data_IF_306307290699
#
_entry.id   IF_306307290699
#
_cell.length_a   1.000
_cell.length_b   1.000
_cell.length_c   1.000
_cell.angle_alpha   90.00
_cell.angle_beta   90.00
_cell.angle_gamma   90.00
#
_symmetry.space_group_name_H-M   'P 1'
#
loop_
_entity.id
_entity.type
_entity.pdbx_description
1 polymer ?
#
# COMPACT_ATOMS: atom_id res chain seq x y z
N UNK A 1 37.96 -63.95 -36.77
CA UNK A 1 36.46 -63.24 -35.93
C UNK A 1 36.88 -61.94 -36.55
N UNK A 2 35.99 -61.37 -36.95
CA UNK A 2 36.22 -59.48 -37.22
C UNK A 2 35.51 -58.92 -36.55
N UNK A 3 36.00 -58.20 -35.94
CA UNK A 3 35.85 -57.09 -34.77
C UNK A 3 34.83 -56.13 -35.08
N UNK A 4 33.93 -55.68 -35.58
CA UNK A 4 33.34 -54.14 -35.66
C UNK A 4 33.11 -53.57 -34.57
N UNK A 5 34.00 -52.10 -34.90
CA UNK A 5 33.96 -51.36 -34.02
C UNK A 5 32.50 -50.19 -34.46
N UNK A 6 31.73 -50.18 -33.62
CA UNK A 6 30.15 -49.41 -33.90
C UNK A 6 30.87 -48.05 -32.94
N UNK A 7 31.26 -46.93 -34.50
CA UNK A 7 31.44 -45.39 -33.79
C UNK A 7 30.00 -44.75 -33.13
N UNK A 8 30.20 -44.72 -32.33
CA UNK A 8 28.84 -43.71 -31.28
C UNK A 8 29.55 -42.16 -31.29
N UNK A 9 28.44 -41.15 -32.63
CA UNK A 9 28.94 -40.13 -32.27
C UNK A 9 27.92 -39.42 -31.10
N UNK A 10 28.03 -38.76 -30.41
CA UNK A 10 27.42 -38.21 -29.25
C UNK A 10 27.53 -37.12 -29.37
N UNK A 11 26.60 -36.24 -30.06
CA UNK A 11 26.05 -34.69 -30.71
C UNK A 11 26.05 -34.16 -29.26
N UNK A 12 27.08 -33.30 -28.54
CA UNK A 12 27.08 -32.09 -27.79
C UNK A 12 26.42 -31.48 -27.57
N UNK A 13 25.02 -30.77 -27.43
CA UNK A 13 24.55 -29.29 -27.61
C UNK A 13 24.96 -28.45 -26.81
N UNK A 14 25.90 -27.80 -27.26
CA UNK A 14 26.38 -26.47 -26.63
C UNK A 14 25.22 -25.11 -26.80
N UNK A 15 24.45 -25.31 -25.64
CA UNK A 15 23.74 -23.89 -24.91
C UNK A 15 24.80 -22.98 -24.39
N UNK A 16 24.74 -22.14 -25.69
CA UNK A 16 24.96 -20.61 -25.18
C UNK A 16 23.77 -20.35 -24.23
N UNK A 17 24.27 -19.59 -22.97
CA UNK A 17 23.31 -18.70 -22.28
C UNK A 17 23.20 -17.29 -23.27
N UNK A 18 21.91 -17.10 -23.57
CA UNK A 18 21.68 -16.13 -24.40
C UNK A 18 21.27 -15.15 -23.31
N UNK A 19 22.06 -14.15 -22.97
CA UNK A 19 21.89 -12.96 -21.94
C UNK A 19 20.72 -12.11 -22.88
N UNK A 20 19.92 -11.83 -22.14
CA UNK A 20 18.80 -10.73 -22.55
C UNK A 20 19.71 -9.39 -22.21
N UNK A 21 19.05 -8.45 -23.29
CA UNK A 21 20.08 -6.73 -23.37
C UNK A 21 19.09 -5.85 -23.58
N UNK A 22 19.09 -5.09 -23.02
CA UNK A 22 18.63 -3.56 -22.26
C UNK A 22 19.07 -3.18 -23.32
N UNK A 23 18.16 -2.76 -24.20
CA UNK A 23 18.33 -1.21 -25.42
C UNK A 23 17.52 -0.04 -24.79
N UNK A 24 17.81 0.99 -25.19
CA UNK A 24 17.42 2.29 -25.42
C UNK A 24 17.22 3.09 -26.33
N UNK A 25 15.74 3.33 -26.91
CA UNK A 25 15.00 3.45 -27.89
C UNK A 25 15.48 5.40 -28.34
N UNK A 26 16.16 5.93 -27.41
CA UNK A 26 16.92 7.43 -27.52
C UNK A 26 16.10 8.32 -27.10
N UNK A 27 14.85 8.28 -27.18
CA UNK A 27 13.90 9.20 -26.52
C UNK A 27 14.10 10.11 -25.45
N UNK A 28 15.01 9.64 -24.12
CA UNK A 28 15.31 9.84 -23.39
C UNK A 28 16.57 10.16 -22.80
N UNK A 29 17.44 10.07 -23.88
CA UNK A 29 19.20 10.08 -23.79
C UNK A 29 19.56 9.48 -24.57
N UNK A 30 21.09 8.57 -24.17
CA UNK A 30 21.78 7.71 -25.57
C UNK A 30 20.75 6.69 -26.38
N UNK A 31 21.01 6.44 -27.44
CA UNK A 31 20.24 4.96 -28.06
C UNK A 31 21.36 4.10 -27.66
N UNK A 32 21.32 2.92 -27.96
CA UNK A 32 22.00 1.23 -27.73
C UNK A 32 22.11 0.43 -26.34
N UNK A 33 22.64 -0.98 -27.25
CA UNK A 33 22.24 -1.82 -25.81
C UNK A 33 23.26 -1.70 -24.17
N UNK A 34 23.38 -1.88 -23.52
CA UNK A 34 24.10 -1.94 -21.94
C UNK A 34 24.65 -3.41 -21.78
N UNK A 35 25.86 -3.30 -21.63
CA UNK A 35 26.20 -4.19 -20.98
C UNK A 35 25.91 -4.79 -19.40
N UNK A 36 25.25 -6.19 -19.56
CA UNK A 36 25.08 -6.80 -18.33
C UNK A 36 25.93 -7.81 -17.15
N UNK A 37 25.28 -8.39 -16.35
CA UNK A 37 24.08 -8.43 -16.12
C UNK A 37 23.24 -7.46 -15.55
N UNK A 38 24.72 -6.65 -14.57
CA UNK A 38 24.22 -5.57 -13.71
C UNK A 38 24.35 -4.33 -14.39
N UNK A 39 22.83 -3.70 -15.26
CA UNK A 39 22.80 -2.58 -15.90
C UNK A 39 22.89 -1.27 -14.96
N UNK A 40 23.66 -0.47 -15.10
CA UNK A 40 24.01 0.80 -14.06
C UNK A 40 23.40 1.76 -14.91
N UNK A 41 22.37 2.06 -15.29
CA UNK A 41 21.81 3.58 -15.41
C UNK A 41 22.11 4.81 -14.52
N UNK A 42 23.20 5.23 -14.73
CA UNK A 42 23.83 6.31 -14.52
C UNK A 42 22.59 7.69 -14.62
N UNK A 43 22.93 8.97 -14.30
CA UNK A 43 22.35 10.31 -14.81
C UNK A 43 22.41 10.63 -16.14
N UNK A 44 23.78 9.85 -16.76
CA UNK A 44 24.17 9.91 -17.95
C UNK A 44 23.13 9.59 -19.07
N UNK A 45 22.01 8.94 -18.70
CA UNK A 45 21.59 7.91 -19.49
C UNK A 45 20.14 8.14 -18.60
N UNK A 46 20.02 9.09 -18.88
CA UNK A 46 18.47 10.00 -18.50
C UNK A 46 18.62 11.37 -18.94
N UNK A 47 17.51 11.84 -18.35
CA UNK A 47 17.05 13.34 -18.95
C UNK A 47 17.38 14.15 -16.96
N UNK A 48 18.12 14.78 -16.95
CA UNK A 48 17.58 15.17 -15.67
C UNK A 48 17.47 17.21 -16.03
N UNK A 49 16.43 17.30 -15.50
CA UNK A 49 15.50 18.50 -15.28
C UNK A 49 15.85 19.16 -13.88
N UNK A 50 16.93 19.85 -13.65
CA UNK A 50 17.04 20.41 -12.02
C UNK A 50 17.24 19.15 -10.77
N UNK A 51 16.19 19.00 -9.78
CA UNK A 51 15.75 17.98 -9.12
C UNK A 51 15.29 16.45 -9.63
N UNK A 52 15.15 16.74 -11.21
CA UNK A 52 13.96 15.31 -11.71
C UNK A 52 15.07 15.05 -12.34
N UNK A 53 15.05 13.09 -12.02
CA UNK A 53 15.84 12.67 -13.03
C UNK A 53 14.57 11.18 -13.84
N UNK A 54 14.90 11.52 -15.27
CA UNK A 54 13.85 11.45 -15.64
C UNK A 54 14.68 9.68 -16.40
N UNK A 55 14.32 8.62 -16.73
CA UNK A 55 14.61 7.29 -17.05
C UNK A 55 13.85 6.45 -17.75
N UNK A 56 14.12 5.64 -18.56
CA UNK A 56 13.08 4.39 -19.20
C UNK A 56 14.36 3.76 -19.53
N UNK A 57 13.77 2.18 -18.91
CA UNK A 57 14.51 0.65 -18.80
C UNK A 57 13.41 -0.15 -19.41
N UNK A 58 13.97 -1.08 -20.32
CA UNK A 58 13.17 -1.95 -20.71
C UNK A 58 13.27 -3.33 -20.05
N UNK A 59 14.23 -3.62 -19.11
CA UNK A 59 14.80 -4.21 -17.77
C UNK A 59 15.10 -4.00 -16.69
N UNK A 60 15.82 -4.56 -16.07
CA UNK A 60 16.79 -4.23 -14.80
C UNK A 60 17.51 -2.81 -14.87
N UNK A 61 17.12 -2.28 -13.79
CA UNK A 61 17.85 -0.73 -13.55
C UNK A 61 18.72 -0.08 -12.08
N UNK A 62 19.73 -0.45 -11.97
CA UNK A 62 20.53 0.25 -10.85
C UNK A 62 20.72 1.84 -11.02
N UNK A 63 19.93 2.68 -10.75
CA UNK A 63 19.80 4.50 -10.90
C UNK A 63 20.67 5.07 -9.99
N UNK A 64 21.88 5.60 -10.36
CA UNK A 64 23.03 6.46 -9.91
C UNK A 64 23.11 7.90 -10.35
N UNK A 65 23.03 8.87 -9.21
CA UNK A 65 23.46 10.25 -9.61
C UNK A 65 23.56 11.35 -9.08
N UNK A 66 23.65 12.54 -8.76
CA UNK A 66 24.54 13.45 -7.60
C UNK A 66 23.40 13.90 -6.87
N UNK A 67 23.45 14.07 -5.50
CA UNK A 67 22.58 14.78 -4.33
C UNK A 67 21.89 15.61 -4.61
N UNK A 68 22.18 16.31 -5.79
CA UNK A 68 21.10 17.16 -6.72
C UNK A 68 20.13 16.94 -7.28
N UNK A 69 19.88 15.42 -7.26
CA UNK A 69 18.32 14.71 -7.70
C UNK A 69 17.69 14.35 -6.58
N UNK A 70 16.50 15.41 -6.35
CA UNK A 70 14.88 14.73 -5.39
C UNK A 70 14.65 14.16 -6.21
N UNK A 71 14.38 13.39 -7.12
CA UNK A 71 13.24 12.78 -7.73
C UNK A 71 13.83 11.65 -8.55
N UNK A 72 13.26 10.31 -8.73
CA UNK A 72 13.91 9.63 -9.75
C UNK A 72 12.47 9.01 -10.52
N UNK A 73 12.20 9.15 -11.55
CA UNK A 73 10.66 9.31 -12.32
C UNK A 73 11.28 8.42 -13.34
N UNK A 74 10.25 6.87 -13.23
CA UNK A 74 11.06 6.20 -13.90
C UNK A 74 10.43 4.51 -14.46
N UNK A 75 10.04 4.13 -15.58
CA UNK A 75 10.02 3.03 -15.77
C UNK A 75 10.69 1.99 -16.04
N UNK A 76 10.18 0.68 -15.43
CA UNK A 76 11.10 -0.34 -15.24
C UNK A 76 10.15 -1.95 -15.23
N UNK A 77 10.85 -2.77 -15.09
CA UNK A 77 10.62 -3.89 -14.59
C UNK A 77 11.52 -5.23 -14.28
N UNK A 78 11.73 -5.05 -13.04
CA UNK A 78 13.00 -6.06 -11.95
C UNK A 78 14.11 -5.28 -11.61
N UNK A 79 15.19 -5.76 -10.68
CA UNK A 79 15.99 -6.10 -10.60
C UNK A 79 17.19 -4.95 -10.27
N UNK A 80 17.86 -4.71 -9.32
CA UNK A 80 19.17 -4.50 -8.61
C UNK A 80 18.52 -2.59 -7.72
N UNK A 81 19.54 -2.75 -6.75
CA UNK A 81 19.46 -1.17 -5.88
C UNK A 81 19.24 -0.59 -6.79
N UNK A 82 18.97 0.71 -6.57
CA UNK A 82 19.22 2.27 -7.13
C UNK A 82 19.31 3.08 -5.82
N UNK A 83 20.90 3.35 -6.11
CA UNK A 83 21.45 4.24 -4.79
C UNK A 83 21.73 5.82 -5.06
N UNK A 84 20.53 6.37 -5.74
CA UNK A 84 20.48 7.91 -5.18
C UNK A 84 20.00 8.67 -4.06
N UNK A 85 21.07 9.40 -3.20
CA UNK A 85 21.00 9.58 -1.81
C UNK A 85 19.60 10.57 -1.55
N UNK A 86 18.96 10.06 -0.55
CA UNK A 86 17.85 10.47 0.10
C UNK A 86 16.41 11.17 -1.44
N UNK A 87 16.92 10.52 -2.93
CA UNK A 87 15.67 10.89 -3.83
C UNK A 87 14.68 10.11 -3.81
N UNK A 88 13.47 10.36 -3.96
CA UNK A 88 12.01 10.14 -3.88
C UNK A 88 12.20 9.05 -5.18
N UNK A 89 11.07 8.42 -5.37
CA UNK A 89 11.23 7.14 -6.31
C UNK A 89 9.98 7.31 -7.14
N UNK A 90 9.61 7.41 -8.30
CA UNK A 90 8.13 7.89 -8.80
C UNK A 90 8.12 6.52 -9.99
N UNK A 91 7.64 5.44 -9.87
CA UNK A 91 7.68 4.02 -10.72
C UNK A 91 5.77 4.11 -11.62
N UNK A 92 5.87 4.23 -12.75
CA UNK A 92 5.08 4.36 -13.60
C UNK A 92 4.63 3.23 -14.58
N UNK A 93 3.63 2.37 -14.51
CA UNK A 93 3.45 1.97 -15.91
C UNK A 93 2.13 1.05 -16.09
N UNK A 94 1.22 2.12 -17.06
CA UNK A 94 -0.39 1.91 -17.43
C UNK A 94 -0.67 0.71 -17.49
N UNK A 95 -0.08 -0.44 -17.73
CA UNK A 95 -0.03 -2.13 -18.40
C UNK A 95 -0.04 -2.61 -17.65
N UNK A 96 0.23 -2.09 -15.80
CA UNK A 96 -0.12 -2.99 -14.98
C UNK A 96 1.15 -3.19 -13.90
N UNK A 97 1.85 -3.33 -12.88
CA UNK A 97 2.71 -3.33 -11.78
C UNK A 97 2.47 -4.80 -11.04
N UNK A 98 2.87 -5.58 -11.28
CA UNK A 98 3.33 -7.18 -10.07
C UNK A 98 4.87 -7.04 -9.76
N UNK A 99 4.59 -7.01 -7.95
CA UNK A 99 6.07 -7.54 -7.50
C UNK A 99 5.83 -8.61 -7.03
N UNK A 100 5.81 -9.90 -7.30
CA UNK A 100 6.39 -11.06 -7.64
C UNK A 100 7.29 -11.56 -6.22
N UNK A 101 7.19 -12.96 -5.69
CA UNK A 101 7.73 -13.34 -4.53
C UNK A 101 9.00 -12.99 -4.40
N UNK A 102 9.65 -12.28 -3.59
CA UNK A 102 11.13 -12.31 -3.02
C UNK A 102 11.38 -10.97 -3.72
N UNK A 103 10.33 -10.01 -4.21
CA UNK A 103 11.36 -8.69 -4.77
C UNK A 103 11.79 -7.72 -3.08
N UNK A 104 12.37 -7.34 -4.08
CA UNK A 104 13.09 -6.04 -3.13
C UNK A 104 13.26 -4.85 -3.38
N UNK A 105 12.94 -3.92 -2.62
CA UNK A 105 12.94 -2.60 -2.62
C UNK A 105 14.35 -1.68 -2.02
N UNK A 106 15.07 -1.27 -2.89
CA UNK A 106 16.20 -0.31 -2.23
C UNK A 106 16.17 0.64 -2.28
N UNK A 107 15.50 2.09 -1.81
CA UNK A 107 15.63 3.16 -1.98
C UNK A 107 15.53 3.86 -0.57
N UNK A 108 16.31 5.39 -1.04
CA UNK A 108 16.62 6.10 -0.15
C UNK A 108 15.94 7.17 0.29
N UNK A 109 14.84 7.40 -0.46
CA UNK A 109 13.55 8.31 -0.12
C UNK A 109 12.20 7.23 0.27
N UNK A 110 11.11 7.96 -0.42
CA UNK A 110 9.78 7.79 -0.38
C UNK A 110 9.93 7.15 -1.95
N UNK A 111 8.79 5.98 -1.99
CA UNK A 111 8.92 5.26 -3.21
C UNK A 111 7.04 5.39 -3.43
N UNK A 112 6.93 5.52 -4.86
CA UNK A 112 5.77 5.74 -5.25
C UNK A 112 5.64 4.98 -6.84
N UNK A 113 4.38 4.24 -6.52
CA UNK A 113 4.39 2.92 -7.67
C UNK A 113 2.88 3.16 -8.40
N UNK A 114 2.39 3.50 -9.67
CA UNK A 114 1.12 3.98 -9.93
C UNK A 114 0.79 3.36 -11.57
N UNK A 115 -0.07 2.94 -11.54
CA UNK A 115 -0.98 2.64 -13.21
C UNK A 115 -1.19 3.49 -13.97
N UNK A 116 -1.06 4.79 -13.78
CA UNK A 116 -1.22 5.88 -14.07
C UNK A 116 -0.79 5.90 -15.70
N UNK A 117 -1.06 6.73 -16.60
CA UNK A 117 -0.80 6.86 -17.83
C UNK A 117 0.25 8.15 -18.20
N UNK A 118 0.30 9.00 -16.98
CA UNK A 118 1.19 9.98 -16.91
C UNK A 118 1.19 10.57 -15.20
N UNK A 119 2.67 11.19 -14.81
CA UNK A 119 2.87 12.04 -14.01
C UNK A 119 2.69 13.57 -14.56
N UNK A 120 1.71 14.37 -13.54
CA UNK A 120 1.86 15.42 -14.06
C UNK A 120 2.19 16.55 -12.99
N UNK A 121 3.43 17.61 -13.31
CA UNK A 121 4.15 18.66 -12.79
C UNK A 121 3.29 19.56 -12.23
N UNK A 122 3.84 20.66 -11.37
CA UNK A 122 2.77 21.87 -10.73
C UNK A 122 3.04 22.94 -11.93
N UNK A 123 3.81 22.71 -13.21
CA UNK A 123 4.12 23.69 -14.03
C UNK A 123 3.24 23.37 -15.25
N UNK A 124 2.71 22.35 -15.12
CA UNK A 124 2.26 21.72 -16.70
C UNK A 124 2.83 20.98 -17.47
N UNK A 125 4.19 20.90 -16.37
CA UNK A 125 4.93 19.24 -17.12
C UNK A 125 4.42 18.35 -16.58
N UNK A 126 4.57 17.10 -17.73
CA UNK A 126 4.36 15.86 -17.67
C UNK A 126 5.04 15.09 -18.11
N UNK A 127 5.09 13.74 -17.61
CA UNK A 127 5.98 12.75 -17.67
C UNK A 127 4.90 11.96 -18.17
N UNK A 128 4.89 11.15 -19.61
CA UNK A 128 3.60 10.32 -19.90
C UNK A 128 4.71 8.89 -20.07
N UNK A 129 3.97 8.12 -19.59
CA UNK A 129 4.36 6.76 -19.28
C UNK A 129 3.29 6.09 -20.73
N UNK A 130 2.31 6.36 -20.87
CA UNK A 130 1.56 5.34 -22.30
C UNK A 130 2.20 6.08 -23.55
N UNK A 131 2.31 7.55 -23.42
CA UNK A 131 2.53 8.36 -24.97
C UNK A 131 4.22 8.85 -24.67
N UNK A 132 5.13 8.33 -24.69
CA UNK A 132 6.10 9.44 -23.70
C UNK A 132 6.82 10.50 -24.74
N UNK A 133 6.19 10.37 -26.78
CA UNK A 133 6.26 11.63 -26.67
C UNK A 133 5.40 12.71 -26.84
N UNK A 134 4.97 12.58 -25.78
CA UNK A 134 3.98 13.80 -25.54
C UNK A 134 4.36 14.37 -24.02
N UNK A 135 5.52 14.00 -23.53
CA UNK A 135 5.83 14.38 -22.27
C UNK A 135 6.56 15.87 -21.93
N UNK A 136 6.20 16.40 -21.84
CA UNK A 136 7.11 17.81 -21.11
C UNK A 136 7.97 17.80 -19.45
N UNK A 137 8.69 17.74 -19.93
CA UNK A 137 10.01 17.74 -18.63
C UNK A 137 10.41 19.06 -17.67
N UNK A 138 9.82 18.94 -17.00
CA UNK A 138 10.50 20.16 -16.29
C UNK A 138 11.06 20.22 -14.65
N UNK A 139 11.66 21.10 -13.98
CA UNK A 139 11.35 21.19 -12.56
C UNK A 139 10.91 21.55 -11.60
N UNK A 140 9.80 20.85 -12.17
CA UNK A 140 8.51 21.29 -11.35
C UNK A 140 8.40 20.61 -10.24
N UNK A 141 8.34 19.77 -8.98
CA UNK A 141 7.16 19.77 -7.92
C UNK A 141 6.40 18.43 -8.65
N UNK A 142 6.14 17.09 -8.54
CA UNK A 142 5.68 16.21 -8.67
C UNK A 142 3.94 17.06 -7.93
N UNK A 143 2.75 16.33 -8.78
CA UNK A 143 1.79 16.97 -8.41
C UNK A 143 0.61 15.51 -8.27
N UNK A 144 0.29 14.59 -9.27
CA UNK A 144 -0.74 14.25 -9.31
C UNK A 144 -0.27 13.21 -10.44
N UNK A 145 -1.07 11.73 -10.15
CA UNK A 145 -1.17 10.94 -10.89
C UNK A 145 -2.81 10.82 -11.93
N UNK A 146 -1.89 10.47 -13.66
CA UNK A 146 -3.09 10.83 -14.34
C UNK A 146 -3.39 9.69 -15.36
N UNK A 147 -5.02 9.16 -14.47
CA UNK A 147 -5.45 7.92 -16.11
C UNK A 147 -6.71 8.95 -16.73
N UNK A 148 -6.40 7.97 -17.70
CA UNK A 148 -6.75 8.56 -19.58
C UNK A 148 -7.83 6.97 -19.69
N UNK A 149 -7.56 6.13 -19.44
CA UNK A 149 -8.98 5.11 -19.35
C UNK A 149 -9.53 5.02 -18.15
N UNK A 150 -11.00 4.47 -18.76
CA UNK A 150 -12.09 4.03 -17.50
C UNK A 150 -11.54 2.71 -17.04
N UNK A 151 -10.30 2.00 -17.28
CA UNK A 151 -10.12 1.02 -16.82
C UNK A 151 -8.61 0.75 -16.66
N UNK A 152 -7.72 1.94 -15.27
CA UNK A 152 -6.43 1.31 -14.96
C UNK A 152 -6.26 0.24 -14.57
N UNK A 153 -4.98 0.00 -15.22
CA UNK A 153 -4.53 -1.23 -14.93
C UNK A 153 -3.75 -1.46 -13.58
N UNK A 154 -4.52 -3.29 -12.93
CA UNK A 154 -4.13 -3.75 -11.30
C UNK A 154 -2.64 -3.26 -11.22
N UNK A 155 -2.25 -3.22 -10.04
CA UNK A 155 -1.14 -3.25 -9.30
C UNK A 155 -1.26 -4.10 -7.80
N UNK A 156 -0.26 -5.36 -8.25
CA UNK A 156 -0.40 -6.68 -7.02
C UNK A 156 1.15 -6.71 -6.67
N UNK A 157 0.98 -7.08 -5.07
CA UNK A 157 2.44 -7.63 -4.47
C UNK A 157 2.34 -8.79 -3.65
N UNK A 158 2.94 -9.86 -4.21
CA UNK A 158 2.70 -11.01 -3.87
C UNK A 158 4.29 -11.24 -3.14
N UNK A 159 3.87 -12.03 -2.10
CA UNK A 159 4.85 -12.89 -1.57
C UNK A 159 6.47 -11.83 -0.99
N UNK A 160 6.06 -10.95 -0.76
CA UNK A 160 7.40 -10.03 -1.05
C UNK A 160 7.54 -8.89 0.29
N UNK A 161 8.62 -8.74 0.82
CA UNK A 161 8.75 -7.50 1.84
C UNK A 161 9.10 -6.19 0.99
N UNK A 162 8.65 -4.87 1.03
CA UNK A 162 8.96 -3.77 0.42
C UNK A 162 8.63 -3.30 1.45
N UNK A 163 9.74 -2.03 1.48
CA UNK A 163 9.91 -1.44 2.56
C UNK A 163 10.33 0.44 1.97
N UNK A 164 10.09 1.44 2.86
CA UNK A 164 10.76 2.55 2.48
C UNK A 164 11.47 2.94 4.17
N UNK A 165 12.65 4.08 4.34
CA UNK A 165 13.05 4.23 5.52
C UNK A 165 12.37 5.15 6.30
N UNK A 166 13.24 5.31 7.11
CA UNK A 166 12.18 5.88 8.18
C UNK A 166 11.52 7.13 7.98
N UNK A 167 10.48 7.51 8.27
CA UNK A 167 9.77 8.80 8.19
C UNK A 167 9.56 9.09 6.37
N UNK A 168 9.48 7.88 5.67
CA UNK A 168 9.78 8.26 4.52
C UNK A 168 7.89 7.49 3.75
N UNK A 169 7.59 8.09 2.46
CA UNK A 169 6.33 7.35 1.96
C UNK A 169 6.35 6.22 0.88
N UNK A 170 5.16 5.38 1.14
CA UNK A 170 5.14 4.32 0.48
C UNK A 170 3.73 3.99 -0.29
N UNK A 171 3.16 4.44 -1.52
CA UNK A 171 2.76 5.09 -2.34
C UNK A 171 1.89 3.68 -3.35
N UNK A 172 0.86 3.29 -3.01
CA UNK A 172 0.54 2.75 -4.25
C UNK A 172 -1.02 3.56 -4.89
N UNK A 173 -0.73 3.63 -6.23
CA UNK A 173 -2.03 4.29 -6.94
C UNK A 173 -2.48 4.14 -8.26
N UNK A 174 -3.54 3.18 -8.15
CA UNK A 174 -4.31 2.76 -10.10
C UNK A 174 -4.71 2.19 -10.00
N UNK A 175 -5.46 1.01 -10.54
CA UNK A 175 -6.55 0.14 -10.79
C UNK A 175 -6.61 -0.52 -9.18
N UNK A 176 -7.69 -1.53 -9.58
CA UNK A 176 -7.30 -2.65 -8.22
C UNK A 176 -6.08 -3.04 -8.02
N UNK A 177 -5.69 -3.24 -6.36
CA UNK A 177 -4.83 -3.25 -5.99
C UNK A 177 -4.34 -4.48 -4.87
N UNK A 178 -3.92 -5.12 -5.17
CA UNK A 178 -4.02 -6.60 -4.52
C UNK A 178 -2.64 -6.56 -3.37
N UNK A 179 -2.57 -7.17 -2.59
CA UNK A 179 -1.55 -7.37 -1.63
C UNK A 179 -2.07 -8.60 -1.32
N UNK A 180 -0.91 -10.09 -1.58
CA UNK A 180 -0.97 -11.30 -1.19
C UNK A 180 0.10 -11.56 -0.22
N UNK A 181 0.27 -12.14 0.87
CA UNK A 181 1.41 -12.60 1.52
C UNK A 181 2.43 -11.35 1.96
N UNK A 182 2.15 -10.17 1.23
CA UNK A 182 3.10 -9.26 0.96
C UNK A 182 3.70 -8.38 2.90
N UNK A 183 4.46 -7.62 2.54
CA UNK A 183 4.73 -7.00 4.16
C UNK A 183 5.63 -5.52 3.77
N UNK A 184 4.51 -4.57 4.15
CA UNK A 184 4.49 -3.29 3.47
C UNK A 184 5.61 -2.65 5.03
N UNK A 185 6.62 -1.98 4.53
CA UNK A 185 6.99 -1.48 5.82
C UNK A 185 7.49 0.05 5.80
N UNK A 186 7.03 0.97 6.17
CA UNK A 186 7.27 2.25 6.32
C UNK A 186 7.48 2.98 7.94
N UNK A 187 8.25 2.73 8.17
CA UNK A 187 8.38 3.26 10.06
C UNK A 187 8.32 4.38 10.11
N UNK A 188 6.90 5.06 11.05
CA UNK A 188 7.29 6.34 11.14
C UNK A 188 6.78 6.95 9.55
N UNK A 189 6.76 6.16 8.88
CA UNK A 189 6.35 6.63 7.52
C UNK A 189 4.98 7.07 7.23
N UNK A 190 4.59 7.02 5.86
CA UNK A 190 3.40 7.06 5.45
C UNK A 190 2.55 5.70 4.62
N UNK A 191 2.05 5.28 4.91
CA UNK A 191 1.40 3.96 3.19
C UNK A 191 0.30 4.99 2.75
N UNK A 192 0.51 4.94 1.31
CA UNK A 192 -1.25 5.09 0.54
C UNK A 192 -1.61 4.12 -0.38
N UNK A 193 -3.10 3.90 0.22
CA UNK A 193 -3.43 3.11 -1.08
C UNK A 193 -4.68 3.80 -1.48
N UNK A 194 -4.58 3.82 -3.24
CA UNK A 194 -5.69 4.79 -3.81
C UNK A 194 -6.26 3.88 -5.11
N UNK A 195 -7.08 3.29 -4.75
CA UNK A 195 -7.85 2.55 -5.97
C UNK A 195 -8.91 3.21 -6.87
N UNK A 196 -8.03 3.60 -8.56
CA UNK A 196 -9.27 4.08 -9.21
C UNK A 196 -9.76 3.46 -10.29
N UNK A 197 -11.53 3.95 -10.88
CA UNK A 197 -11.82 2.88 -11.85
C UNK A 197 -12.14 3.82 -12.87
N UNK A 198 -12.02 4.86 -12.73
CA UNK A 198 -12.03 5.95 -14.16
C UNK A 198 -11.12 6.88 -14.58
N UNK A 199 -10.88 7.14 -15.60
CA UNK A 199 -10.34 8.48 -15.80
C UNK A 199 -10.64 9.66 -14.69
N UNK A 200 -9.32 10.45 -14.56
CA UNK A 200 -8.69 11.89 -13.78
C UNK A 200 -7.96 11.85 -13.14
N UNK A 201 -7.25 12.38 -12.06
CA UNK A 201 -6.31 12.48 -11.54
C UNK A 201 -6.01 12.55 -9.98
N UNK A 202 -4.97 11.90 -9.34
CA UNK A 202 -4.88 11.37 -7.64
C UNK A 202 -3.85 12.13 -7.58
N UNK A 203 -3.93 12.86 -6.52
CA UNK A 203 -2.63 14.00 -6.33
C UNK A 203 -1.50 12.75 -5.55
N UNK A 204 -0.76 13.16 -6.06
CA UNK A 204 0.69 12.20 -5.98
C UNK A 204 1.31 12.24 -4.03
N UNK A 205 0.84 13.04 -3.54
CA UNK A 205 0.98 13.81 -2.00
C UNK A 205 -0.01 13.15 -1.20
N UNK A 206 -0.93 13.32 -1.77
CA UNK A 206 -2.11 13.44 -0.88
C UNK A 206 -3.26 12.54 -1.48
N UNK A 207 -3.09 11.43 -1.68
CA UNK A 207 -4.13 10.82 -2.78
C UNK A 207 -5.31 10.39 -2.32
N UNK A 208 -6.43 11.06 -2.88
CA UNK A 208 -7.72 10.83 -2.52
C UNK A 208 -8.63 11.13 -3.92
N UNK A 209 -9.87 9.64 -3.46
CA UNK A 209 -10.28 9.42 -4.60
C UNK A 209 -11.77 9.79 -4.91
N UNK A 210 -12.48 11.02 -3.69
CA UNK A 210 -13.58 11.33 -3.52
C UNK A 210 -14.06 12.23 -4.98
N UNK A 211 -13.30 12.78 -5.78
CA UNK A 211 -13.60 13.65 -6.95
C UNK A 211 -13.71 12.00 -8.12
N UNK A 212 -13.65 10.74 -8.36
CA UNK A 212 -13.77 10.01 -8.58
C UNK A 212 -15.36 9.17 -8.69
N UNK A 213 -16.31 8.89 -9.49
CA UNK A 213 -17.72 8.00 -9.32
C UNK A 213 -17.46 6.84 -9.32
N UNK A 214 -16.31 6.01 -10.44
CA UNK A 214 -15.84 4.98 -10.06
C UNK A 214 -14.46 4.35 -9.35
N UNK A 215 -14.46 3.32 -8.29
CA UNK A 215 -13.32 3.24 -8.26
C UNK A 215 -12.97 1.71 -7.81
N UNK A 216 -11.74 1.84 -7.64
CA UNK A 216 -11.49 0.18 -7.61
C UNK A 216 -11.23 -0.62 -6.38
N UNK A 217 -11.13 -1.79 -6.41
CA UNK A 217 -10.79 -2.63 -5.39
C UNK A 217 -9.82 -2.99 -4.54
N UNK A 218 -9.61 -2.40 -3.44
CA UNK A 218 -8.22 -2.88 -2.78
C UNK A 218 -8.21 -4.24 -1.92
N UNK A 219 -7.15 -4.93 -2.13
CA UNK A 219 -7.83 -6.51 -1.29
C UNK A 219 -6.07 -6.77 -0.49
N UNK A 220 -6.42 -6.94 0.49
CA UNK A 220 -5.07 -7.52 1.07
C UNK A 220 -5.12 -8.94 1.86
N UNK A 221 -4.71 -9.87 1.46
CA UNK A 221 -4.76 -11.36 2.14
C UNK A 221 -3.35 -12.03 2.62
N UNK A 222 -3.93 -13.05 2.69
CA UNK A 222 -3.08 -14.03 3.13
C UNK A 222 -1.82 -13.89 4.12
N UNK A 223 -1.94 -13.30 5.39
CA UNK A 223 -1.20 -12.74 6.22
C UNK A 223 -0.52 -11.97 5.92
N UNK A 224 -0.71 -10.80 4.90
CA UNK A 224 -0.09 -9.63 4.59
C UNK A 224 0.08 -8.76 5.98
N UNK A 225 0.98 -7.76 5.83
CA UNK A 225 1.20 -6.89 7.06
C UNK A 225 1.42 -5.06 6.34
N UNK A 226 0.80 -4.63 6.62
CA UNK A 226 1.21 -3.13 6.43
C UNK A 226 1.56 -2.16 7.66
N UNK A 227 2.55 -2.16 7.90
CA UNK A 227 3.35 -1.96 9.53
C UNK A 227 4.02 -0.41 9.01
N UNK A 228 3.51 0.79 9.87
CA UNK A 228 4.30 2.28 10.01
C UNK A 228 4.24 2.12 11.17
N UNK A 229 4.15 1.31 12.28
CA UNK A 229 4.66 2.14 13.88
C UNK A 229 6.05 2.59 13.74
N UNK A 230 6.31 3.47 14.69
CA UNK A 230 7.42 3.91 15.56
C UNK A 230 7.12 4.88 16.49
N UNK A 231 8.47 5.63 16.95
CA UNK A 231 8.23 6.82 17.69
C UNK A 231 7.27 7.69 17.67
N UNK A 232 7.18 8.24 16.72
CA UNK A 232 5.78 9.17 16.26
C UNK A 232 4.71 8.67 15.74
N UNK A 233 4.86 7.16 15.51
CA UNK A 233 3.61 6.41 14.49
C UNK A 233 3.87 6.94 12.86
N UNK A 234 3.56 5.94 12.18
CA UNK A 234 3.15 6.77 10.54
C UNK A 234 1.50 6.42 10.47
N UNK A 235 0.96 6.90 9.49
CA UNK A 235 0.24 6.47 8.31
C UNK A 235 -0.33 5.88 7.72
N UNK A 236 -1.46 5.25 7.44
CA UNK A 236 -2.02 4.55 7.03
C UNK A 236 -3.06 4.98 5.99
N UNK A 237 -2.90 5.55 4.51
CA UNK A 237 -4.68 5.88 3.96
C UNK A 237 -5.09 5.02 2.68
N UNK A 238 -5.89 4.43 3.30
CA UNK A 238 -7.09 3.92 2.42
C UNK A 238 -7.96 4.85 1.69
N UNK A 239 -8.45 4.69 0.17
CA UNK A 239 -8.98 5.40 -0.23
C UNK A 239 -9.18 4.56 -1.54
N UNK A 240 -10.90 3.98 -2.14
CA UNK A 240 -10.89 3.22 -2.80
C UNK A 240 -12.95 2.74 -3.20
N UNK A 241 -13.16 1.80 -3.84
CA UNK A 241 -14.40 1.82 -3.51
C UNK A 241 -14.74 0.87 -2.79
N UNK A 242 -13.67 -0.24 -2.51
CA UNK A 242 -13.85 -1.96 -1.22
C UNK A 242 -12.19 -1.85 -0.80
N UNK A 243 -12.83 -2.29 0.16
CA UNK A 243 -11.22 -2.93 1.12
C UNK A 243 -11.60 -4.66 1.53
N UNK A 244 -11.11 -5.20 1.00
CA UNK A 244 -11.01 -6.34 1.77
C UNK A 244 -9.55 -7.17 2.47
N UNK A 245 -9.76 -6.88 4.04
CA UNK A 245 -9.00 -7.19 5.11
C UNK A 245 -8.86 -8.46 5.05
N UNK A 246 -8.39 -9.52 4.57
CA UNK A 246 -8.76 -11.22 4.95
C UNK A 246 -7.09 -11.45 5.31
N UNK A 247 -7.60 -12.29 6.78
CA UNK A 247 -6.21 -13.21 7.25
C UNK A 247 -5.04 -12.21 7.69
N UNK A 248 -5.30 -10.68 7.42
CA UNK A 248 -4.26 -9.89 7.41
C UNK A 248 -4.03 -8.52 8.41
N UNK A 249 -2.81 -7.72 8.66
CA UNK A 249 -2.72 -6.95 9.87
C UNK A 249 -2.11 -5.64 9.27
N UNK A 250 -3.20 -4.85 9.56
CA UNK A 250 -2.48 -3.50 9.43
C UNK A 250 -2.10 -2.44 10.62
N UNK A 251 -1.12 -2.07 11.08
CA UNK A 251 -0.39 -1.80 12.25
C UNK A 251 0.23 -0.37 12.24
N UNK A 252 -0.34 0.51 12.87
CA UNK A 252 0.47 1.90 13.32
C UNK A 252 0.59 2.75 14.88
N UNK A 253 1.41 1.52 15.82
CA UNK A 253 1.68 1.93 16.84
C UNK A 253 2.28 2.85 17.37
N UNK A 254 2.25 3.73 18.67
CA UNK A 254 3.04 4.66 18.76
C UNK A 254 4.06 4.76 19.78
N UNK A 255 5.43 4.42 20.14
CA UNK A 255 5.85 3.94 20.70
C UNK A 255 6.85 5.21 21.87
N UNK A 256 6.70 6.47 20.89
CA UNK A 256 7.41 7.90 21.37
C UNK A 256 5.88 8.88 22.22
N UNK A 257 6.56 10.11 21.44
CA UNK A 257 6.19 11.48 22.13
C UNK A 257 5.61 11.89 20.81
N UNK A 258 5.81 11.83 19.42
CA UNK A 258 5.13 12.58 18.31
C UNK A 258 3.41 12.05 18.09
N UNK A 259 3.15 13.09 17.49
CA UNK A 259 1.60 12.96 17.29
C UNK A 259 1.29 13.04 15.71
N UNK A 260 0.73 12.23 15.33
CA UNK A 260 0.34 11.54 13.75
C UNK A 260 -0.60 11.09 14.25
N UNK A 261 -1.57 10.86 12.51
CA UNK A 261 -2.59 10.16 12.10
C UNK A 261 -1.93 8.68 12.32
N UNK A 262 -3.12 7.77 12.29
CA UNK A 262 -3.01 6.34 12.86
C UNK A 262 -3.17 5.75 10.94
N UNK A 263 -4.29 5.29 11.26
CA UNK A 263 -5.00 4.55 10.33
C UNK A 263 -6.53 5.01 9.58
N UNK A 264 -6.44 5.81 8.67
CA UNK A 264 -7.85 6.52 7.75
C UNK A 264 -8.20 5.91 6.55
N UNK A 265 -9.24 5.38 6.88
CA UNK A 265 -10.34 4.84 5.32
C UNK A 265 -11.65 5.39 4.98
N UNK A 266 -11.22 5.56 3.94
CA UNK A 266 -12.30 6.22 3.09
C UNK A 266 -12.83 5.50 1.90
N UNK A 267 -13.86 4.57 1.71
CA UNK A 267 -14.47 3.27 0.85
C UNK A 267 -15.98 3.82 0.24
N UNK A 268 -16.32 3.72 -0.98
CA UNK A 268 -17.65 4.27 -1.17
C UNK A 268 -18.34 3.49 -1.21
N UNK A 269 -17.98 1.75 -1.20
CA UNK A 269 -19.42 1.13 -0.85
C UNK A 269 -18.93 -0.16 0.59
N UNK A 270 -17.37 -0.10 0.63
CA UNK A 270 -17.35 -1.64 1.74
C UNK A 270 -16.70 -1.37 2.04
N UNK A 271 -16.32 -2.32 3.41
CA UNK A 271 -15.05 -2.26 4.00
C UNK A 271 -15.11 -3.99 4.38
N UNK A 272 -14.72 -4.82 4.23
CA UNK A 272 -15.14 -6.22 4.82
C UNK A 272 -13.77 -6.85 5.30
N UNK A 273 -13.51 -6.98 6.78
CA UNK A 273 -12.30 -7.57 7.64
C UNK A 273 -12.98 -8.81 8.08
N UNK A 274 -11.86 -10.19 7.98
CA UNK A 274 -12.73 -11.34 8.13
C UNK A 274 -11.04 -11.61 8.22
N UNK A 275 -10.79 -13.26 9.23
CA UNK A 275 -9.73 -13.30 10.09
C UNK A 275 -10.33 -15.34 10.15
N UNK A 276 -9.50 -15.95 9.03
CA UNK A 276 -10.06 -17.44 9.79
C UNK A 276 -8.95 -18.07 10.23
N UNK A 277 -9.56 -18.19 11.90
CA UNK A 277 -8.21 -18.42 12.70
C UNK A 277 -7.82 -19.68 12.71
N UNK A 278 -6.99 -19.82 13.20
CA UNK A 278 -5.73 -20.82 13.55
C UNK A 278 -4.84 -20.74 14.63
N UNK A 279 -5.06 -19.07 15.02
CA UNK A 279 -3.47 -18.54 15.68
C UNK A 279 -4.22 -17.90 17.03
N UNK A 280 -3.95 -17.88 17.41
CA UNK A 280 -3.82 -16.68 18.90
C UNK A 280 -3.98 -15.33 18.67
N UNK A 281 -3.63 -14.99 18.00
CA UNK A 281 -3.77 -13.03 17.72
C UNK A 281 -4.60 -13.18 16.53
N UNK A 282 -5.99 -12.62 17.20
CA UNK A 282 -7.19 -11.95 16.29
C UNK A 282 -7.63 -11.12 16.01
N UNK A 283 -6.31 -9.93 15.43
CA UNK A 283 -6.22 -8.53 14.83
C UNK A 283 -5.73 -8.25 13.33
N UNK A 284 -6.63 -7.79 13.30
CA UNK A 284 -6.52 -7.17 11.39
C UNK A 284 -6.51 -5.36 11.77
N UNK A 285 -6.78 -4.47 12.45
CA UNK A 285 -6.21 -3.19 12.36
C UNK A 285 -5.95 -2.88 14.02
N UNK A 286 -4.55 -2.56 13.87
CA UNK A 286 -3.91 -2.36 15.80
C UNK A 286 -3.50 -1.15 15.18
N UNK A 287 -3.88 -0.10 16.45
CA UNK A 287 -3.32 1.06 17.12
C UNK A 287 -2.96 1.20 18.65
N UNK A 288 -1.85 1.20 18.81
CA UNK A 288 -1.67 0.73 20.01
C UNK A 288 -0.31 1.83 20.53
N UNK A 289 -1.12 2.52 21.85
CA UNK A 289 0.30 3.88 22.17
C UNK A 289 0.84 3.11 23.45
N UNK A 290 2.07 3.21 22.95
CA UNK A 290 3.34 2.34 24.04
C UNK A 290 3.97 4.00 24.89
N UNK A 291 3.67 4.61 24.10
CA UNK A 291 4.73 6.24 24.78
C UNK A 291 4.01 6.82 25.23
N UNK A 292 4.89 8.45 25.54
CA UNK A 292 3.94 9.02 26.64
C UNK A 292 3.31 10.65 25.36
N UNK A 293 3.31 10.10 23.79
CA UNK A 293 2.66 10.72 23.27
C UNK A 293 1.51 10.53 23.02
N UNK A 294 0.38 11.16 22.44
CA UNK A 294 -0.66 11.09 22.18
C UNK A 294 -0.77 9.97 20.63
N UNK A 295 -1.09 8.85 20.44
CA UNK A 295 -1.39 7.55 19.63
C UNK A 295 -2.31 8.47 18.34
N UNK A 296 -2.10 8.42 17.29
CA UNK A 296 -3.25 8.86 16.52
C UNK A 296 -4.38 7.93 16.74
N UNK A 297 -5.69 8.45 15.53
CA UNK A 297 -6.49 7.28 15.74
C UNK A 297 -7.09 6.18 14.48
N UNK A 298 -8.18 5.65 14.77
CA UNK A 298 -8.45 4.81 13.44
C UNK A 298 -9.98 5.39 12.88
N UNK A 299 -9.62 6.03 11.64
CA UNK A 299 -11.25 6.35 10.98
C UNK A 299 -11.69 5.32 10.33
N UNK A 300 -12.81 5.02 10.10
CA UNK A 300 -13.51 4.44 9.12
C UNK A 300 -14.59 5.04 8.52
N UNK A 301 -14.49 5.04 6.98
CA UNK A 301 -15.94 6.02 6.76
C UNK A 301 -16.13 5.13 5.40
N UNK A 302 -17.39 4.13 5.68
CA UNK A 302 -17.60 3.66 4.26
C UNK A 302 -19.37 3.12 4.64
N UNK A 303 -20.31 3.05 3.51
CA UNK A 303 -21.57 3.02 3.64
C UNK A 303 -21.62 1.19 4.31
N UNK A 304 -21.00 -0.13 4.12
CA UNK A 304 -21.14 -1.06 4.55
C UNK A 304 -19.70 -1.47 5.51
N UNK A 305 -19.96 -1.81 6.40
CA UNK A 305 -18.68 -2.72 7.49
C UNK A 305 -18.86 -3.93 8.17
N UNK A 306 -18.07 -4.73 7.88
CA UNK A 306 -18.21 -6.03 8.13
C UNK A 306 -17.29 -6.51 8.86
N UNK A 307 -17.35 -7.06 10.38
CA UNK A 307 -16.15 -7.25 10.94
C UNK A 307 -16.08 -8.45 11.63
N UNK A 308 -15.87 -9.87 10.70
CA UNK A 308 -15.55 -11.67 10.84
C UNK A 308 -14.84 -12.02 11.79
N UNK A 309 -14.96 -12.60 12.76
CA UNK A 309 -13.65 -13.47 13.62
C UNK A 309 -12.85 -12.66 13.59
N UNK A 310 -12.49 -11.47 14.06
CA UNK A 310 -11.54 -10.39 13.93
C UNK A 310 -11.48 -9.30 15.15
N UNK A 311 -10.60 -8.33 15.39
CA UNK A 311 -10.48 -7.37 15.89
C UNK A 311 -10.11 -5.87 15.37
N UNK A 312 -10.72 -4.72 15.78
CA UNK A 312 -9.81 -3.48 15.11
C UNK A 312 -9.60 -3.02 17.28
N UNK A 313 -8.50 -2.26 17.25
CA UNK A 313 -8.11 -1.99 18.18
C UNK A 313 -7.49 -0.82 18.37
N UNK A 314 -8.24 0.17 19.36
CA UNK A 314 -6.76 1.15 20.28
C UNK A 314 -6.57 1.51 21.28
N UNK A 315 -5.62 0.64 21.55
CA UNK A 315 -5.33 0.73 23.10
C UNK A 315 -4.27 1.21 23.42
N UNK A 316 -4.35 1.78 24.90
CA UNK A 316 -3.19 2.97 25.60
C UNK A 316 -2.98 2.11 26.54
N UNK A 317 -1.37 1.30 26.30
CA UNK A 317 -0.56 0.95 27.20
C UNK A 317 0.51 1.76 27.86
N UNK A 318 0.88 2.80 27.61
CA UNK A 318 1.59 3.89 27.82
C UNK A 318 0.75 4.99 28.92
N UNK A 319 1.75 5.74 29.03
CA UNK A 319 1.76 6.63 30.16
C UNK A 319 1.36 8.28 28.97
N UNK A 320 1.11 8.36 27.69
CA UNK A 320 0.63 8.90 26.97
C UNK A 320 -1.16 8.75 26.98
N UNK A 321 -2.01 9.63 25.58
CA UNK A 321 -2.95 9.64 25.20
C UNK A 321 -3.65 8.37 24.17
N UNK A 322 -4.17 7.62 24.41
CA UNK A 322 -4.75 6.47 23.44
C UNK A 322 -5.38 7.29 22.13
N UNK A 323 -5.41 6.15 20.98
CA UNK A 323 -5.89 6.74 20.30
C UNK A 323 -7.55 6.72 19.96
N UNK A 324 -8.09 7.35 18.96
CA UNK A 324 -9.48 7.06 19.07
C UNK A 324 -10.20 5.91 17.98
N UNK A 325 -11.24 5.26 18.25
CA UNK A 325 -11.89 4.95 16.81
C UNK A 325 -13.05 5.41 16.34
N UNK A 326 -12.96 5.98 15.45
CA UNK A 326 -14.54 6.77 14.78
C UNK A 326 -14.46 5.98 13.56
N UNK A 327 -15.57 5.46 13.29
CA UNK A 327 -16.70 4.77 12.60
C UNK A 327 -17.76 5.61 11.94
N UNK A 328 -18.07 6.20 10.56
CA UNK A 328 -19.26 6.16 10.09
C UNK A 328 -19.75 5.67 9.19
N UNK A 329 -20.76 4.77 9.17
CA UNK A 329 -20.97 4.16 8.23
C UNK A 329 -22.80 4.50 7.82
N UNK A 330 -23.56 3.51 7.16
CA UNK A 330 -24.67 2.95 7.43
C UNK A 330 -25.12 2.32 7.76
N UNK A 331 -24.30 1.26 7.29
CA UNK A 331 -24.56 -0.44 8.60
C UNK A 331 -23.35 -0.73 8.94
N UNK A 332 -23.41 -1.68 9.94
CA UNK A 332 -22.18 -2.11 10.86
C UNK A 332 -22.81 -3.40 10.86
N UNK A 333 -21.74 -4.67 10.85
CA UNK A 333 -21.87 -5.89 11.28
C UNK A 333 -21.03 -6.77 11.51
N UNK A 334 -21.03 -6.94 13.37
CA UNK A 334 -20.00 -7.64 14.25
C UNK A 334 -20.44 -9.03 14.13
N UNK A 335 -19.64 -9.68 13.46
CA UNK A 335 -20.01 -11.18 13.21
C UNK A 335 -19.16 -12.08 13.84
N UNK A 336 -19.51 -13.40 14.57
CA UNK A 336 -18.80 -14.44 14.88
C UNK A 336 -17.57 -13.91 15.65
N UNK A 337 -17.85 -13.02 16.84
CA UNK A 337 -16.26 -12.57 17.66
C UNK A 337 -15.92 -11.29 16.91
N UNK A 338 -16.45 -10.76 16.06
CA UNK A 338 -16.18 -9.48 16.10
C UNK A 338 -16.18 -8.38 16.58
N UNK A 339 -14.77 -7.73 17.07
CA UNK A 339 -14.95 -6.53 18.35
C UNK A 339 -14.11 -5.78 17.62
N UNK A 340 -14.50 -4.63 18.35
CA UNK A 340 -14.04 -3.05 18.69
C UNK A 340 -13.45 -2.83 19.77
N UNK A 341 -12.19 -2.43 20.13
CA UNK A 341 -11.57 -2.15 21.51
C UNK A 341 -10.82 -1.43 21.64
N UNK A 342 -10.99 -0.49 22.87
CA UNK A 342 -10.32 0.84 23.32
C UNK A 342 -9.97 0.75 24.66
N UNK A 343 -9.02 -0.08 25.12
CA UNK A 343 -8.86 -0.38 26.31
C UNK A 343 -7.81 0.44 27.16
N UNK A 344 -7.23 1.03 28.37
CA UNK A 344 -6.70 1.25 28.99
C UNK A 344 -5.92 0.51 29.97
N UNK A 345 -4.50 0.58 29.34
CA UNK A 345 -3.45 -0.55 30.42
C UNK A 345 -2.77 0.14 30.57
N UNK A 346 -2.45 1.27 30.51
CA UNK A 346 -1.37 2.25 30.89
C UNK A 346 -1.75 3.17 31.97
N UNK A 347 -0.90 4.03 32.37
CA UNK A 347 -1.53 5.15 32.82
C UNK A 347 -1.78 6.25 32.65
N UNK A 348 -1.79 6.49 31.29
CA UNK A 348 -2.46 7.65 30.69
C UNK A 348 -3.96 7.36 29.58
N UNK A 349 -4.14 8.55 29.71
CA UNK A 349 -5.51 8.29 29.51
C UNK A 349 -5.61 7.23 28.32
N UNK A 350 -7.07 6.59 28.08
CA UNK A 350 -7.41 6.12 27.16
C UNK A 350 -7.59 6.93 25.67
N UNK A 351 -7.89 5.92 24.62
CA UNK A 351 -8.75 7.00 23.40
C UNK A 351 -10.61 5.92 23.39
N UNK A 352 -11.44 6.75 22.52
CA UNK A 352 -12.74 6.42 22.65
C UNK A 352 -13.02 6.05 21.47
N UNK A 353 -14.33 5.21 21.44
CA UNK A 353 -14.71 4.59 20.07
C UNK A 353 -16.29 5.62 20.22
N UNK A 354 -16.23 5.70 18.86
CA UNK A 354 -16.80 6.73 18.15
C UNK A 354 -17.70 5.95 16.89
N UNK A 355 -18.84 5.79 17.13
CA UNK A 355 -19.73 5.19 16.15
C UNK A 355 -21.08 5.87 15.55
N UNK A 356 -20.79 5.95 14.57
CA UNK A 356 -22.49 6.16 13.83
C UNK A 356 -23.04 5.71 12.15
N UNK A 357 -23.90 5.06 12.78
CA UNK A 357 -24.61 4.24 11.55
C UNK A 357 -26.14 4.98 11.37
N UNK A 358 -26.06 4.56 10.22
CA UNK A 358 -27.34 5.59 10.35
C UNK A 358 -28.44 5.31 9.62
N UNK A 359 -28.15 2.93 9.64
CA UNK A 359 -29.38 2.96 9.16
C UNK A 359 -29.78 1.33 10.33
N UNK A 360 -28.14 0.54 10.54
CA UNK A 360 -27.97 -0.66 11.46
C UNK A 360 -26.99 -0.83 11.72
N UNK A 361 -26.77 -1.13 13.54
CA UNK A 361 -25.64 -2.20 13.94
C UNK A 361 -25.87 -3.54 13.91
N UNK A 362 -25.64 -4.11 13.24
CA UNK A 362 -25.80 -5.76 13.81
C UNK A 362 -24.64 -6.71 14.88
N UNK A 363 -25.06 -7.76 15.67
CA UNK A 363 -23.90 -8.35 16.12
C UNK A 363 -24.72 -9.81 16.64
N UNK A 364 -23.53 -10.54 15.88
CA UNK A 364 -24.12 -11.98 15.67
C UNK A 364 -23.07 -12.98 15.53
N UNK A 365 -23.74 -13.97 16.26
CA UNK A 365 -22.56 -15.45 16.33
C UNK A 365 -22.70 -16.02 17.81
N UNK A 366 -22.10 -17.49 17.62
CA UNK A 366 -21.79 -18.22 18.78
C UNK A 366 -21.15 -17.62 19.96
N UNK A 367 -20.07 -16.59 19.37
CA UNK A 367 -19.30 -15.55 20.98
C UNK A 367 -20.45 -14.56 19.87
N UNK A 368 -21.08 -13.88 20.99
CA UNK A 368 -21.33 -12.67 20.85
C UNK A 368 -20.41 -11.34 20.12
N UNK A 369 -20.68 -10.54 18.90
CA UNK A 369 -19.64 -9.87 18.67
C UNK A 369 -19.19 -8.71 20.23
N UNK A 370 -18.32 -8.28 20.19
CA UNK A 370 -18.56 -7.26 21.10
C UNK A 370 -17.81 -5.86 20.82
N UNK A 371 -18.15 -4.82 21.64
CA UNK A 371 -17.83 -3.63 21.77
C UNK A 371 -17.25 -3.44 23.43
N UNK A 372 -15.92 -3.17 23.29
CA UNK A 372 -14.94 -3.13 24.99
C UNK A 372 -14.67 -1.26 25.04
N UNK A 373 -14.74 -0.99 25.93
CA UNK A 373 -14.42 0.75 26.18
C UNK A 373 -14.37 0.85 27.40
N UNK A 374 -12.71 0.75 27.88
CA UNK A 374 -12.64 1.28 29.32
C UNK A 374 -12.87 2.78 29.85
N UNK A 375 -13.32 3.88 28.92
CA UNK A 375 -13.50 5.31 28.52
C UNK A 375 -15.08 5.53 28.17
N UNK A 376 -15.17 5.94 27.07
CA UNK A 376 -16.65 6.30 26.74
C UNK A 376 -17.25 5.92 25.15
N UNK A 377 -18.35 5.39 24.91
CA UNK A 377 -18.74 4.76 23.81
C UNK A 377 -19.89 5.42 23.52
N UNK A 378 -19.56 6.29 22.38
CA UNK A 378 -20.86 6.95 21.74
C UNK A 378 -21.60 6.47 20.32
N UNK A 379 -22.69 5.93 20.60
CA UNK A 379 -23.89 5.27 19.90
C UNK A 379 -24.80 6.66 19.40
N UNK A 380 -24.44 6.59 17.76
CA UNK A 380 -25.72 7.91 17.48
C UNK A 380 -26.57 7.29 16.13
N UNK A 381 -27.58 7.49 15.98
CA UNK A 381 -28.38 6.94 15.15
C UNK A 381 -29.04 5.40 15.15
N UNK A 382 -29.42 4.84 15.83
CA UNK A 382 -29.60 3.34 16.61
C UNK A 382 -31.38 3.29 16.21
N UNK A 383 -31.44 2.30 15.47
CA UNK A 383 -32.20 0.98 15.81
C UNK A 383 -31.46 -0.15 16.19
N UNK A 384 -31.45 -0.71 17.15
CA UNK A 384 -30.63 -2.02 17.43
C UNK A 384 -31.33 -2.86 17.52
N UNK A 385 -30.49 -3.43 16.23
CA UNK A 385 -31.98 -4.76 16.13
C UNK A 385 -30.55 -6.17 16.47
N UNK A 386 -31.21 -6.90 17.69
CA UNK A 386 -30.59 -7.51 18.60
C UNK A 386 -30.93 -8.85 17.80
N UNK A 387 -30.82 -9.70 16.57
CA UNK A 387 -31.35 -11.37 16.14
C UNK A 387 -30.77 -12.18 17.48
N UNK A 388 -31.72 -12.40 19.19
CA UNK A 388 -31.20 -13.25 19.62
C UNK A 388 -32.31 -14.55 19.47
N UNK A 389 -32.15 -15.39 18.25
CA UNK A 389 -33.01 -16.66 18.52
C UNK A 389 -32.02 -17.90 18.38
N UNK A 390 -31.82 -18.56 19.42
CA UNK A 390 -31.63 -19.90 19.33
C UNK A 390 -32.75 -20.55 20.00
N UNK A 391 -33.15 -21.75 19.67
CA UNK A 391 -34.26 -22.80 20.30
C UNK A 391 -33.19 -23.40 21.00
N UNK A 392 -33.47 -23.28 22.56
CA UNK A 392 -33.06 -23.91 23.41
C UNK A 392 -33.22 -25.88 23.29
N UNK A 393 -32.46 -26.33 22.55
CA UNK A 393 -32.02 -27.84 22.44
C UNK A 393 -31.78 -28.58 23.71
N UNK A 394 -32.18 -29.60 24.07
CA UNK A 394 -32.64 -30.14 25.55
C UNK A 394 -31.09 -30.55 26.39
#
# INVERSE_FOLDING_TARGET
MKISHTLSVTIMFLCAPLHAQVSFDGTLGRSGALPGPDYQIGANLGQQHGGNLFHKSHESATFSGPNSVNNVISRVTGGNPSTIPNADMYFLNPYGIMFGPNAKLDVQGSFHASTADYLRLQDGGQFNARQPGNSLLTVAPVEAFGFLTDSPASLSIEGSQLGTPYGKTFSLVGGDITLKGAQLHAPSGLVNLASVAQTGEVNALKPETTSFDKQGIITVSDNSIIEVSGLGAGAVFIRGKKLLLHDSVIQANTFGNQLRKAIDMVLTEAVDIRRYVISNEVLSLVNRNFGSGTAGGIAIITPDLSITQTAIITHNLGAGRGGNLDIKATQIALKEAGTLSSLTLGSGPGGQININATESISLSGLFSGTVTVDGYLVLTGLRLVKWASMPILP
#
